data_IF_769150636042
#
_entry.id   IF_769150636042
#
_cell.length_a   1.000
_cell.length_b   1.000
_cell.length_c   1.000
_cell.angle_alpha   90.00
_cell.angle_beta   90.00
_cell.angle_gamma   90.00
#
_symmetry.space_group_name_H-M   'P 1'
#
loop_
_entity.id
_entity.type
_entity.pdbx_description
1 polymer ?
#
# COMPACT_ATOMS: atom_id res chain seq x y z
N UNK A 1 -6.86 -0.43 25.67
CA UNK A 1 -5.65 1.25 26.16
C UNK A 1 -6.12 1.53 27.43
N UNK A 2 -4.66 1.84 28.06
CA UNK A 2 -4.44 2.93 29.68
C UNK A 2 -3.86 3.99 29.31
N UNK A 3 -4.37 4.67 29.38
CA UNK A 3 -4.36 6.54 28.89
C UNK A 3 -3.42 6.90 30.32
N UNK A 4 -2.33 7.36 30.10
CA UNK A 4 -1.53 7.97 31.46
C UNK A 4 -1.48 9.50 31.10
N UNK A 5 -1.96 9.89 30.06
CA UNK A 5 -2.22 10.90 30.14
C UNK A 5 -3.65 11.73 28.92
N UNK A 6 -4.09 12.80 29.04
CA UNK A 6 -5.73 13.21 27.99
C UNK A 6 -5.04 13.08 26.47
N UNK A 7 -5.48 12.34 25.17
CA UNK A 7 -5.28 12.21 24.13
C UNK A 7 -5.89 13.58 23.35
N UNK A 8 -4.88 13.91 22.93
CA UNK A 8 -5.30 15.45 21.68
C UNK A 8 -6.52 15.27 20.78
N UNK A 9 -7.66 16.42 20.61
CA UNK A 9 -8.91 15.72 19.48
C UNK A 9 -9.07 16.69 19.13
N UNK A 10 -8.47 16.78 17.50
CA UNK A 10 -8.37 15.48 16.89
C UNK A 10 -6.84 15.18 17.30
N UNK A 11 -6.41 13.81 17.30
CA UNK A 11 -5.41 13.26 17.45
C UNK A 11 -4.70 13.39 15.97
N UNK A 12 -3.75 14.23 15.83
CA UNK A 12 -3.07 14.21 13.95
C UNK A 12 -1.82 14.23 14.52
N UNK A 13 -1.21 13.27 13.35
CA UNK A 13 0.25 13.40 13.33
C UNK A 13 0.31 13.87 11.05
N UNK A 14 1.28 14.25 10.89
CA UNK A 14 2.07 14.74 9.65
C UNK A 14 3.26 13.81 9.09
N UNK A 15 3.10 13.94 7.87
CA UNK A 15 4.38 13.03 6.93
C UNK A 15 4.61 14.19 5.75
N UNK A 16 5.51 14.80 5.36
CA UNK A 16 5.73 15.47 4.09
C UNK A 16 4.25 16.02 3.81
N UNK A 17 3.87 17.05 4.93
CA UNK A 17 2.88 17.71 4.74
C UNK A 17 1.46 17.18 4.73
N UNK A 18 1.31 15.71 4.74
CA UNK A 18 -0.21 14.98 4.80
C UNK A 18 -0.38 14.57 6.04
N UNK A 19 -1.56 15.02 6.56
CA UNK A 19 -2.16 15.04 7.98
C UNK A 19 -2.39 13.41 8.13
N UNK A 20 -2.94 12.89 9.10
CA UNK A 20 -2.79 11.52 9.43
C UNK A 20 -3.85 11.74 10.45
N UNK A 21 -4.94 11.65 11.02
CA UNK A 21 -6.27 10.80 11.96
C UNK A 21 -5.41 9.96 12.49
N UNK A 22 -5.00 10.06 13.90
CA UNK A 22 -5.11 9.16 14.72
C UNK A 22 -6.46 8.48 15.80
N UNK A 23 -6.73 7.41 15.97
CA UNK A 23 -7.45 7.18 16.84
C UNK A 23 -7.44 5.43 17.63
N UNK A 24 -7.39 5.71 19.00
CA UNK A 24 -7.39 4.05 19.29
C UNK A 24 -8.69 2.98 18.78
N UNK A 25 -7.94 1.83 18.47
CA UNK A 25 -9.03 1.34 17.93
C UNK A 25 -8.90 -0.03 18.76
N UNK A 26 -9.90 -1.15 18.44
CA UNK A 26 -9.93 -2.36 19.49
C UNK A 26 -8.84 -3.51 19.21
N UNK A 27 -8.25 -3.03 18.03
CA UNK A 27 -7.04 -4.14 17.82
C UNK A 27 -5.51 -3.66 18.06
N UNK A 28 -5.74 -3.03 18.73
CA UNK A 28 -4.43 -2.16 19.21
C UNK A 28 -3.87 -1.56 18.59
N UNK A 29 -4.02 -0.95 17.47
CA UNK A 29 -3.68 -0.14 16.18
C UNK A 29 -3.92 1.41 16.39
N UNK A 30 -3.20 2.45 16.09
CA UNK A 30 -3.64 3.86 16.05
C UNK A 30 -3.69 4.19 14.65
N UNK A 31 -4.00 3.45 13.30
CA UNK A 31 -4.59 4.24 12.28
C UNK A 31 -3.19 4.34 11.61
N UNK A 32 -1.85 4.44 12.25
CA UNK A 32 -0.86 4.40 10.88
C UNK A 32 -0.11 3.58 11.29
N UNK A 33 0.96 2.91 9.97
CA UNK A 33 2.54 2.00 10.64
C UNK A 33 3.54 3.54 9.79
N UNK A 34 4.37 3.70 10.47
CA UNK A 34 5.41 4.66 10.59
C UNK A 34 6.45 4.12 9.89
N UNK A 35 6.81 3.52 9.87
CA UNK A 35 7.98 2.24 8.80
C UNK A 35 7.30 2.17 7.41
N UNK A 36 6.12 2.46 6.93
CA UNK A 36 5.59 2.66 5.57
C UNK A 36 5.93 4.33 4.91
N UNK A 37 6.59 4.63 6.10
CA UNK A 37 7.07 6.36 5.44
C UNK A 37 8.14 5.91 4.22
N UNK A 38 9.02 5.31 4.64
CA UNK A 38 10.16 4.30 3.67
C UNK A 38 9.54 3.98 2.34
N UNK A 39 8.54 3.22 2.25
CA UNK A 39 8.15 2.85 1.71
C UNK A 39 7.33 3.90 0.36
N UNK A 40 6.66 4.72 1.24
CA UNK A 40 6.39 6.18 0.30
C UNK A 40 6.88 7.31 0.13
N UNK A 41 8.11 7.25 0.31
CA UNK A 41 9.40 8.39 -0.33
C UNK A 41 9.56 7.74 -1.63
N UNK A 42 10.21 6.08 -1.37
CA UNK A 42 10.30 5.27 -2.54
C UNK A 42 9.25 5.50 -3.81
N UNK A 43 8.45 5.16 -3.14
CA UNK A 43 7.07 5.39 -4.38
C UNK A 43 7.03 7.09 -5.02
N UNK A 44 7.19 7.91 -4.41
CA UNK A 44 7.12 9.31 -4.50
C UNK A 44 8.09 9.66 -5.58
N UNK A 45 9.33 8.89 -5.29
CA UNK A 45 10.73 8.82 -6.26
C UNK A 45 10.60 8.41 -7.45
N UNK A 46 9.62 7.29 -7.40
CA UNK A 46 9.57 6.76 -8.38
C UNK A 46 8.31 7.36 -9.61
N UNK A 47 7.28 7.96 -9.00
CA UNK A 47 6.86 8.74 -9.83
C UNK A 47 7.14 9.81 -10.28
N UNK A 48 7.85 10.96 -9.44
CA UNK A 48 8.60 12.00 -9.45
C UNK A 48 9.24 11.93 -10.72
N UNK A 49 10.41 11.23 -10.77
CA UNK A 49 11.46 10.37 -11.85
C UNK A 49 10.84 10.32 -13.40
N UNK A 50 9.02 9.97 -13.37
CA UNK A 50 8.61 9.94 -14.80
C UNK A 50 7.73 11.25 -15.01
N UNK A 51 7.30 12.07 -13.94
CA UNK A 51 6.93 13.65 -14.33
C UNK A 51 7.80 14.10 -15.22
N UNK A 52 9.37 14.58 -14.55
CA UNK A 52 10.18 14.77 -15.38
C UNK A 52 10.61 14.50 -16.80
N UNK A 53 10.60 13.34 -17.12
CA UNK A 53 10.43 12.69 -18.34
C UNK A 53 9.40 12.58 -19.16
N UNK A 54 8.22 12.59 -18.93
CA UNK A 54 6.96 12.71 -19.35
C UNK A 54 6.53 13.92 -20.45
N UNK A 55 6.55 13.93 -21.74
CA UNK A 55 6.01 14.83 -22.74
C UNK A 55 4.53 15.13 -22.56
N UNK A 56 4.11 14.19 -21.77
CA UNK A 56 2.11 14.41 -22.06
C UNK A 56 2.17 14.68 -20.38
N UNK A 57 1.80 15.62 -20.22
CA UNK A 57 1.20 17.03 -18.98
C UNK A 57 0.19 15.98 -18.25
N UNK A 58 -1.24 15.73 -18.92
CA UNK A 58 -2.12 15.51 -18.75
C UNK A 58 -2.14 14.03 -18.00
N UNK A 59 -1.43 13.24 -18.11
CA UNK A 59 -1.87 11.61 -17.64
C UNK A 59 -0.99 11.24 -16.34
N UNK A 60 -2.15 11.25 -15.42
CA UNK A 60 -2.14 10.53 -14.14
C UNK A 60 -1.86 9.58 -13.98
N UNK A 61 -0.94 8.99 -13.43
CA UNK A 61 -0.49 7.48 -13.10
C UNK A 61 -1.58 6.91 -12.26
N UNK A 62 -2.29 5.62 -12.72
CA UNK A 62 -3.29 4.85 -12.34
C UNK A 62 -2.16 3.67 -11.45
N UNK A 63 -2.69 4.31 -9.91
CA UNK A 63 -2.18 3.30 -8.93
C UNK A 63 -3.57 2.21 -8.28
N UNK A 64 -3.13 1.01 -8.25
CA UNK A 64 -3.92 0.28 -7.30
C UNK A 64 -3.48 -0.19 -5.89
N UNK A 65 -4.20 0.17 -5.24
CA UNK A 65 -4.02 -0.37 -3.12
C UNK A 65 -4.15 -1.02 -2.83
N UNK A 66 -4.05 -2.30 -2.57
CA UNK A 66 -4.54 -3.13 -2.02
C UNK A 66 -4.18 -3.47 -0.70
N UNK A 67 -5.34 -4.27 0.19
CA UNK A 67 -5.33 -4.42 1.94
C UNK A 67 -4.76 -2.87 2.47
N UNK A 68 -5.65 -1.75 1.73
CA UNK A 68 -5.01 -0.34 1.34
C UNK A 68 -5.44 0.48 3.48
N UNK A 69 -6.29 -0.62 4.24
CA UNK A 69 -6.38 0.34 5.60
C UNK A 69 -6.87 1.51 5.55
N UNK A 70 -6.15 2.30 6.52
CA UNK A 70 -6.67 3.86 6.39
C UNK A 70 -6.21 4.86 5.85
N UNK A 71 -5.63 3.91 4.48
CA UNK A 71 -5.50 5.10 3.27
C UNK A 71 -3.90 5.70 3.60
N UNK A 72 -2.95 5.18 4.15
CA UNK A 72 -2.28 5.92 4.04
C UNK A 72 -1.02 6.13 2.65
N UNK A 73 -0.71 5.58 2.09
CA UNK A 73 -0.36 5.66 0.84
C UNK A 73 -1.33 5.43 -0.17
N UNK A 74 -2.62 5.95 -0.15
CA UNK A 74 -3.55 6.02 -0.79
C UNK A 74 -3.80 7.96 -0.43
N UNK A 75 -3.44 8.14 0.54
CA UNK A 75 -3.84 10.03 0.29
C UNK A 75 -1.90 10.70 -0.12
N UNK A 76 -0.97 9.81 0.43
CA UNK A 76 0.59 10.45 -0.21
C UNK A 76 0.41 10.17 -1.95
N UNK A 77 0.08 9.15 -2.26
CA UNK A 77 -0.24 9.03 -4.08
C UNK A 77 -1.15 9.71 -4.67
N UNK A 78 -2.34 10.37 -3.80
CA UNK A 78 -3.28 10.89 -4.45
C UNK A 78 -3.08 12.55 -4.40
N UNK A 79 -1.67 12.85 -3.43
CA UNK A 79 -1.51 14.29 -3.18
C UNK A 79 -0.45 14.21 -4.13
N UNK A 80 0.39 13.14 -4.59
CA UNK A 80 1.27 13.46 -5.87
C UNK A 80 0.17 13.38 -6.99
N UNK A 81 -0.66 14.00 -7.28
CA UNK A 81 -1.39 13.75 -8.94
C UNK A 81 -2.05 12.49 -8.91
N UNK A 82 -1.62 11.02 -8.38
CA UNK A 82 -1.71 9.81 -9.00
C UNK A 82 -3.07 9.69 -8.65
N UNK A 83 -4.38 8.58 -9.76
CA UNK A 83 -5.49 8.33 -9.60
C UNK A 83 -5.21 7.06 -8.75
N UNK A 84 -5.57 6.65 -7.29
CA UNK A 84 -5.40 5.62 -6.89
C UNK A 84 -7.00 4.88 -6.65
N UNK A 85 -6.83 3.75 -6.82
CA UNK A 85 -7.78 2.72 -6.62
C UNK A 85 -7.20 2.00 -5.10
N UNK A 86 -8.07 2.72 -4.45
CA UNK A 86 -8.08 2.04 -3.21
C UNK A 86 -8.93 0.76 -2.37
N UNK A 87 -8.43 -0.50 -2.13
CA UNK A 87 -9.20 -2.02 -1.89
C UNK A 87 -8.87 -2.23 -0.63
N UNK A 88 -10.04 -2.28 -0.03
CA UNK A 88 -10.30 -2.95 1.56
C UNK A 88 -11.64 -3.64 1.83
N UNK A 89 -11.18 -4.82 2.62
CA UNK A 89 -12.67 -5.68 3.11
C UNK A 89 -13.18 -5.11 4.12
N UNK A 90 -12.43 -3.58 4.82
CA UNK A 90 -12.74 -3.52 6.13
C UNK A 90 -13.89 -2.05 5.98
N UNK A 91 -14.81 -1.93 6.01
CA UNK A 91 -15.54 -0.87 6.15
C UNK A 91 -15.51 0.43 6.63
N UNK A 92 -14.76 -0.13 7.98
CA UNK A 92 -14.34 1.20 9.31
C UNK A 92 -12.84 1.64 8.53
N UNK A 93 -11.85 0.52 8.14
CA UNK A 93 -11.09 1.37 7.68
C UNK A 93 -10.98 2.39 6.39
N UNK A 94 -12.01 1.78 5.51
CA UNK A 94 -12.44 2.73 4.64
C UNK A 94 -13.09 3.78 4.42
N UNK A 95 -13.82 3.93 6.19
CA UNK A 95 -14.70 5.17 6.19
C UNK A 95 -13.63 6.33 7.40
N UNK A 96 -12.22 5.04 7.65
CA UNK A 96 -11.72 6.09 8.40
C UNK A 96 -9.78 6.67 7.48
N UNK A 97 -10.27 6.07 6.12
CA UNK A 97 -9.40 6.07 4.89
C UNK A 97 -9.94 7.42 4.18
N UNK A 98 -11.30 7.93 4.24
CA UNK A 98 -12.14 8.63 3.51
C UNK A 98 -12.03 10.10 4.83
N UNK A 99 -12.08 9.97 5.84
CA UNK A 99 -11.58 11.03 7.12
C UNK A 99 -9.85 11.60 6.61
N UNK A 100 -9.42 10.42 6.35
CA UNK A 100 -7.50 11.32 6.09
C UNK A 100 -7.71 11.97 4.73
N UNK A 101 -8.23 11.20 3.98
CA UNK A 101 -8.72 12.06 2.28
C UNK A 101 -9.20 13.48 2.60
N UNK A 102 -10.39 13.35 3.26
CA UNK A 102 -10.81 14.80 3.59
C UNK A 102 -10.13 16.09 4.73
N UNK A 103 -9.42 15.35 5.28
CA UNK A 103 -8.24 16.25 6.48
C UNK A 103 -7.30 16.33 5.40
N UNK A 104 -6.78 16.12 4.62
CA UNK A 104 -5.42 16.51 3.39
C UNK A 104 -6.13 17.62 2.39
N UNK A 105 -7.52 18.08 2.35
CA UNK A 105 -8.49 18.70 1.26
C UNK A 105 -7.61 17.96 -0.51
N UNK A 106 -8.18 16.30 -0.87
CA UNK A 106 -7.43 15.82 -1.79
C UNK A 106 -8.25 15.77 -2.76
N UNK A 107 -7.82 15.84 -3.96
CA UNK A 107 -8.72 16.24 -5.32
C UNK A 107 -9.96 15.15 -5.30
N UNK A 108 -11.55 15.68 -5.29
CA UNK A 108 -12.57 14.68 -5.22
C UNK A 108 -12.42 13.04 -5.95
N UNK A 109 -12.01 13.40 -7.38
CA UNK A 109 -11.83 12.59 -8.22
C UNK A 109 -10.50 11.65 -8.14
N UNK A 110 -9.62 11.88 -7.09
CA UNK A 110 -8.40 11.22 -7.32
C UNK A 110 -8.29 9.70 -6.76
N UNK A 111 -9.51 9.34 -5.86
CA UNK A 111 -9.56 7.83 -5.23
C UNK A 111 -10.94 7.47 -5.80
N UNK A 112 -10.51 6.25 -5.97
CA UNK A 112 -11.99 5.31 -6.35
C UNK A 112 -12.12 4.11 -4.83
N UNK A 113 -12.99 4.83 -4.57
CA UNK A 113 -12.88 3.67 -2.83
C UNK A 113 -13.90 2.41 -3.47
N UNK A 114 -13.11 1.20 -2.49
CA UNK A 114 -13.91 -0.05 -3.25
C UNK A 114 -13.98 -0.69 -1.63
N UNK A 115 -14.77 -1.38 -1.48
CA UNK A 115 -15.16 -2.08 0.24
C UNK A 115 -15.52 -3.33 -0.70
N UNK A 116 -14.61 -4.60 -1.02
CA UNK A 116 -14.43 -5.88 -1.46
C UNK A 116 -13.34 -6.66 -0.82
N UNK A 117 -13.40 -7.97 -1.19
CA UNK A 117 -12.09 -8.88 -1.45
C UNK A 117 -11.39 -8.80 -2.12
N UNK A 118 -10.23 -8.82 -1.60
CA UNK A 118 -8.95 -7.80 -2.49
C UNK A 118 -8.52 -9.12 -3.88
N UNK A 119 -9.03 -10.31 -3.54
CA UNK A 119 -8.36 -11.48 -4.35
C UNK A 119 -9.67 -11.24 -5.33
N UNK A 120 -11.08 -11.37 -4.79
CA UNK A 120 -12.15 -11.19 -5.61
C UNK A 120 -12.36 -10.15 -6.82
N UNK A 121 -11.83 -8.78 -6.47
CA UNK A 121 -11.52 -7.24 -6.97
C UNK A 121 -10.45 -7.38 -7.58
N UNK A 122 -9.38 -8.06 -7.43
CA UNK A 122 -8.07 -8.24 -8.70
C UNK A 122 -8.70 -9.41 -9.61
N UNK A 123 -9.26 -10.14 -9.41
CA UNK A 123 -9.73 -11.27 -10.53
C UNK A 123 -10.79 -10.66 -11.35
N UNK A 124 -11.78 -10.09 -11.07
CA UNK A 124 -12.48 -8.77 -11.70
C UNK A 124 -11.65 -8.00 -12.93
N UNK A 125 -10.58 -7.17 -12.28
CA UNK A 125 -10.35 -6.26 -12.72
C UNK A 125 -9.26 -7.29 -13.75
N UNK A 126 -8.93 -8.53 -13.66
CA UNK A 126 -7.93 -9.33 -14.62
C UNK A 126 -9.14 -9.69 -16.10
N UNK A 127 -10.36 -9.74 -15.42
CA UNK A 127 -11.13 -10.22 -16.86
C UNK A 127 -11.74 -9.20 -17.64
N UNK A 128 -11.34 -7.79 -16.95
CA UNK A 128 -11.92 -6.75 -17.66
C UNK A 128 -10.94 -6.06 -18.28
N UNK A 129 -9.93 -6.08 -18.01
CA UNK A 129 -8.04 -6.21 -18.93
C UNK A 129 -7.81 -5.02 -18.03
N UNK A 130 -8.04 -4.36 -17.03
CA UNK A 130 -7.83 -3.46 -16.53
C UNK A 130 -6.47 -3.25 -16.73
N UNK A 131 -5.59 -1.77 -16.48
CA UNK A 131 -3.78 -2.22 -16.18
C UNK A 131 -3.83 -1.05 -15.51
N UNK A 132 -2.72 -0.81 -14.31
CA UNK A 132 -2.02 0.11 -13.44
C UNK A 132 -0.98 0.92 -13.96
N UNK A 133 -0.28 1.42 -13.29
CA UNK A 133 0.87 1.92 -13.64
C UNK A 133 1.82 1.84 -12.07
N UNK A 134 1.09 1.34 -11.30
CA UNK A 134 1.66 0.28 -10.02
C UNK A 134 1.04 0.60 -9.23
N UNK A 135 1.34 -0.97 -7.82
CA UNK A 135 0.80 -1.65 -7.55
C UNK A 135 1.21 -2.30 -6.46
N UNK A 136 0.45 -1.67 -4.72
CA UNK A 136 0.95 -1.92 -3.56
C UNK A 136 0.01 -2.84 -3.24
N UNK A 137 0.23 -3.74 -2.53
CA UNK A 137 0.37 -4.93 -1.46
C UNK A 137 0.74 -5.04 0.08
N UNK A 138 -0.63 -5.03 0.88
CA UNK A 138 -0.32 -4.53 2.29
C UNK A 138 -0.84 -6.03 2.38
N UNK A 139 -1.03 -7.20 2.64
CA UNK A 139 -1.94 -8.35 3.35
C UNK A 139 -1.48 -8.58 4.24
N UNK A 140 -2.35 -8.52 5.03
CA UNK A 140 -2.36 -9.42 6.45
C UNK A 140 -1.17 -10.55 6.47
N UNK A 141 -0.89 -11.05 7.41
CA UNK A 141 -0.02 -12.61 7.55
C UNK A 141 -1.63 -13.55 7.52
N UNK A 142 -2.69 -13.25 8.48
CA UNK A 142 -3.58 -13.84 8.40
C UNK A 142 -4.72 -12.80 8.60
N UNK A 143 -6.18 -13.78 7.94
CA UNK A 143 -7.23 -12.45 7.72
C UNK A 143 -8.41 -13.51 6.87
N UNK A 144 -9.94 -13.55 7.73
CA UNK A 144 -10.82 -14.04 7.21
C UNK A 144 -11.52 -12.57 5.99
N UNK A 145 -11.83 -13.12 5.29
CA UNK A 145 -12.74 -12.54 4.24
C UNK A 145 -14.34 -12.79 4.36
N UNK A 146 -15.48 -12.17 4.45
CA UNK A 146 -16.89 -11.70 4.84
C UNK A 146 -17.53 -12.69 4.32
N UNK A 147 -16.80 -13.25 3.14
CA UNK A 147 -17.57 -14.32 2.56
C UNK A 147 -16.46 -15.97 3.25
N UNK A 148 -16.19 -15.66 3.97
CA UNK A 148 -15.63 -17.25 5.34
C UNK A 148 -14.21 -17.69 4.72
N UNK A 149 -13.76 -16.89 3.66
CA UNK A 149 -12.29 -17.67 3.21
C UNK A 149 -11.54 -17.07 3.83
N UNK A 150 -10.80 -17.70 4.29
CA UNK A 150 -8.94 -17.60 5.27
C UNK A 150 -8.58 -17.18 4.35
N UNK A 151 -7.95 -15.76 4.54
CA UNK A 151 -6.71 -15.28 3.84
C UNK A 151 -5.37 -15.86 4.67
N UNK A 152 -4.24 -16.66 4.04
CA UNK A 152 -2.99 -17.12 4.61
C UNK A 152 -1.85 -16.34 4.05
N UNK A 153 -0.89 -15.50 3.88
CA UNK A 153 -0.19 -14.96 3.40
C UNK A 153 0.69 -15.96 2.56
N UNK A 154 1.42 -16.79 3.12
CA UNK A 154 2.33 -17.92 2.42
C UNK A 154 1.38 -18.84 1.60
N UNK A 155 0.27 -18.87 1.56
CA UNK A 155 -0.55 -19.67 0.39
C UNK A 155 -1.45 -19.03 -0.40
N UNK A 156 -1.76 -17.65 -0.27
CA UNK A 156 -2.81 -16.98 -1.09
C UNK A 156 -1.53 -15.52 -1.71
N UNK A 157 -0.75 -15.67 -1.10
CA UNK A 157 -0.52 -14.19 -1.74
C UNK A 157 0.61 -14.58 -3.22
N UNK A 158 1.18 -15.98 -3.79
CA UNK A 158 1.92 -16.20 -4.83
C UNK A 158 0.75 -16.19 -6.04
N UNK A 159 -0.56 -16.54 -5.91
CA UNK A 159 -1.43 -16.33 -6.61
C UNK A 159 -2.11 -14.97 -7.48
N UNK A 160 -2.28 -13.98 -5.76
CA UNK A 160 -2.49 -13.22 -5.97
C UNK A 160 -1.82 -12.04 -6.58
N UNK A 161 -0.23 -12.56 -6.42
CA UNK A 161 0.44 -11.69 -6.90
C UNK A 161 0.49 -11.77 -8.10
N UNK A 162 0.74 -13.41 -8.82
CA UNK A 162 0.89 -13.20 -10.58
C UNK A 162 -0.83 -12.95 -11.30
N UNK A 163 -1.74 -12.34 -9.99
CA UNK A 163 -2.84 -11.84 -10.94
C UNK A 163 -2.69 -10.41 -11.10
N UNK A 164 -1.94 -9.70 -10.02
CA UNK A 164 -1.38 -8.66 -9.85
C UNK A 164 -0.37 -7.91 -11.16
N UNK A 165 0.51 -9.36 -11.30
CA UNK A 165 1.11 -8.52 -12.89
C UNK A 165 0.15 -8.59 -13.74
N UNK A 166 -0.57 -9.53 -14.17
CA UNK A 166 -1.25 -9.52 -14.99
C UNK A 166 -1.88 -8.09 -15.51
N UNK A 167 -1.83 -7.38 -14.10
CA UNK A 167 -2.77 -5.89 -13.95
C UNK A 167 -1.59 -4.62 -14.30
N UNK A 168 -0.52 -4.86 -14.63
CA UNK A 168 0.70 -4.07 -14.48
C UNK A 168 0.55 -3.06 -16.20
N UNK A 169 0.32 -2.28 -16.43
CA UNK A 169 0.30 -1.85 -17.83
C UNK A 169 1.86 -1.66 -18.45
N UNK A 170 2.04 -1.67 -19.17
CA UNK A 170 3.66 -1.95 -20.30
C UNK A 170 4.30 -0.97 -19.74
N UNK A 171 3.34 0.60 -19.50
CA UNK A 171 4.52 1.69 -18.42
C UNK A 171 4.66 1.48 -17.29
N UNK A 172 4.33 0.43 -16.26
CA UNK A 172 4.31 0.09 -15.19
C UNK A 172 5.54 0.63 -14.87
N UNK A 173 5.59 0.96 -13.53
CA UNK A 173 6.45 2.19 -12.70
C UNK A 173 7.23 1.06 -11.45
N UNK A 174 6.11 0.25 -10.85
CA UNK A 174 6.33 -0.36 -9.58
C UNK A 174 5.59 -1.56 -9.10
N UNK A 175 5.95 -2.28 -8.36
CA UNK A 175 5.02 -3.49 -7.60
C UNK A 175 5.70 -3.47 -6.38
N UNK A 176 4.96 -3.43 -4.80
CA UNK A 176 5.42 -3.43 -4.09
C UNK A 176 4.87 -4.37 -2.87
N UNK A 177 5.21 -5.20 -2.11
CA UNK A 177 4.96 -6.51 -1.80
C UNK A 177 5.09 -5.97 -0.18
N UNK A 178 4.60 -5.89 1.20
CA UNK A 178 5.13 -5.72 2.00
C UNK A 178 4.55 -7.14 2.87
N UNK A 179 5.22 -7.59 4.24
CA UNK A 179 4.81 -8.68 4.89
C UNK A 179 5.00 -8.20 6.40
N UNK A 180 4.37 -8.80 7.49
CA UNK A 180 4.39 -8.17 8.95
C UNK A 180 3.83 -9.47 9.68
N UNK A 181 4.35 -9.72 10.36
CA UNK A 181 4.25 -11.14 11.24
C UNK A 181 3.82 -12.42 10.59
N UNK A 182 4.88 -12.52 9.27
CA UNK A 182 4.74 -13.79 8.40
C UNK A 182 5.99 -14.49 8.85
N UNK A 183 5.65 -15.95 8.50
CA UNK A 183 6.94 -17.11 8.99
C UNK A 183 7.54 -16.35 7.57
N UNK A 184 7.79 -15.47 6.71
CA UNK A 184 8.51 -15.73 5.73
C UNK A 184 9.56 -14.71 5.76
N UNK A 185 10.77 -14.68 5.09
CA UNK A 185 11.87 -13.63 4.86
C UNK A 185 12.04 -12.80 3.77
N UNK A 186 12.62 -11.62 3.82
CA UNK A 186 12.47 -10.39 3.38
C UNK A 186 12.91 -11.35 1.54
N UNK A 187 14.01 -12.16 1.02
CA UNK A 187 14.87 -13.04 0.83
C UNK A 187 13.28 -14.05 0.13
N UNK A 188 12.85 -14.40 0.97
CA UNK A 188 11.19 -15.30 -0.05
C UNK A 188 10.63 -14.28 -0.96
N UNK A 189 10.37 -12.93 -0.05
CA UNK A 189 9.23 -12.17 -1.14
C UNK A 189 10.29 -12.00 -1.84
N UNK A 190 11.66 -11.71 -2.10
CA UNK A 190 12.40 -11.40 -3.49
C UNK A 190 11.94 -12.48 -4.51
N UNK A 191 12.52 -13.62 -3.98
CA UNK A 191 12.42 -14.85 -4.93
C UNK A 191 11.46 -15.04 -5.69
N UNK A 192 9.99 -14.79 -4.89
CA UNK A 192 8.94 -14.98 -5.42
C UNK A 192 8.08 -13.61 -6.47
N UNK A 193 9.15 -12.73 -6.10
CA UNK A 193 8.75 -11.68 -6.85
C UNK A 193 9.49 -11.30 -8.41
N UNK A 194 10.39 -12.18 -8.19
CA UNK A 194 11.56 -12.06 -9.52
C UNK A 194 10.92 -13.34 -10.20
N UNK A 195 10.54 -14.36 -9.89
CA UNK A 195 10.13 -15.95 -10.45
C UNK A 195 8.49 -15.20 -11.40
N UNK A 196 7.97 -14.63 -10.18
CA UNK A 196 6.53 -14.07 -11.02
C UNK A 196 6.63 -12.84 -12.10
N UNK A 197 7.48 -12.12 -11.75
CA UNK A 197 7.93 -10.78 -12.63
C UNK A 197 9.31 -11.28 -13.77
N UNK A 198 9.55 -12.22 -13.99
CA UNK A 198 10.84 -12.41 -15.01
C UNK A 198 10.43 -12.07 -16.06
N UNK A 199 9.12 -11.90 -16.63
CA UNK A 199 9.44 -10.83 -18.23
C UNK A 199 9.08 -9.35 -18.17
N UNK A 200 8.98 -9.05 -16.64
CA UNK A 200 9.14 -7.68 -16.85
C UNK A 200 9.66 -6.83 -17.17
N UNK A 201 11.33 -6.99 -16.83
CA UNK A 201 12.30 -6.48 -17.11
C UNK A 201 12.81 -5.38 -15.45
N UNK A 202 13.50 -4.54 -15.28
CA UNK A 202 13.76 -3.80 -14.47
C UNK A 202 14.75 -4.07 -13.29
N UNK A 203 14.40 -3.90 -12.19
CA UNK A 203 14.82 -4.82 -10.91
C UNK A 203 14.32 -4.98 -9.62
N UNK A 204 14.74 -5.78 -8.77
CA UNK A 204 14.11 -5.98 -7.23
C UNK A 204 14.40 -5.24 -6.65
N UNK A 205 14.31 -4.86 -5.35
CA UNK A 205 14.58 -4.47 -4.37
C UNK A 205 14.02 -5.18 -3.30
N UNK A 206 15.07 -5.77 -1.98
CA UNK A 206 14.23 -6.04 -1.00
C UNK A 206 14.84 -5.94 0.68
N UNK A 207 13.55 -5.88 2.30
CA UNK A 207 14.76 -6.12 3.13
C UNK A 207 13.37 -5.94 3.67
N UNK A 208 13.83 -5.04 4.95
CA UNK A 208 13.35 -4.76 6.53
C UNK A 208 12.93 -3.65 6.29
N UNK A 209 11.40 -3.57 6.80
CA UNK A 209 10.72 -2.26 7.25
C UNK A 209 11.63 -2.05 8.85
N UNK A 210 12.27 -0.82 8.67
CA UNK A 210 12.89 -0.35 9.91
C UNK A 210 11.85 1.41 10.78
N UNK A 211 12.31 1.33 11.82
CA UNK A 211 12.09 2.59 12.39
C UNK A 211 13.21 2.44 13.33
N UNK A 212 13.88 3.82 13.31
CA UNK A 212 15.05 4.76 13.77
C UNK A 212 15.05 4.91 15.08
N UNK A 213 15.40 4.50 16.23
CA UNK A 213 15.29 5.28 17.45
C UNK A 213 16.25 6.06 17.73
N UNK A 214 15.87 6.74 18.95
CA UNK A 214 16.74 8.35 19.06
C UNK A 214 18.36 8.01 19.30
N UNK A 215 18.92 6.93 19.74
CA UNK A 215 20.43 6.15 19.54
C UNK A 215 20.91 5.51 18.76
N UNK A 216 20.00 6.06 17.59
CA UNK A 216 20.47 5.26 16.43
C UNK A 216 20.21 3.92 15.67
N UNK A 217 19.63 3.04 17.11
CA UNK A 217 19.23 1.61 16.66
C UNK A 217 18.05 1.23 15.50
N UNK A 218 17.96 0.17 14.91
CA UNK A 218 17.34 0.49 13.97
C UNK A 218 15.95 -1.05 14.56
N UNK A 219 14.75 -0.71 14.61
CA UNK A 219 13.49 -1.95 14.89
C UNK A 219 13.22 -1.92 13.72
N UNK A 220 13.41 -3.58 13.88
CA UNK A 220 12.13 -4.22 12.61
C UNK A 220 10.96 -4.64 12.64
N UNK A 221 10.26 -4.13 11.92
CA UNK A 221 8.76 -3.62 11.70
C UNK A 221 8.12 -4.60 11.32
N UNK A 222 8.82 -4.97 9.98
CA UNK A 222 8.03 -5.53 8.80
C UNK A 222 9.19 -6.28 7.45
N UNK A 223 9.07 -6.66 6.63
CA UNK A 223 9.53 -7.05 5.11
C UNK A 223 8.83 -5.89 3.91
N UNK A 224 9.57 -6.27 3.21
CA UNK A 224 9.24 -5.66 1.89
C UNK A 224 9.95 -6.57 1.11
N UNK A 225 9.84 -6.43 -0.64
CA UNK A 225 9.68 -6.24 -1.79
C UNK A 225 9.59 -5.93 -2.75
N UNK A 226 10.17 -4.98 -3.58
CA UNK A 226 9.62 -4.08 -4.46
C UNK A 226 10.21 -3.97 -5.81
N UNK A 227 9.93 -4.28 -6.88
CA UNK A 227 9.55 -4.27 -8.33
C UNK A 227 9.97 -3.07 -9.21
N UNK A 228 10.71 -2.28 -9.45
CA UNK A 228 10.84 -1.18 -10.53
C UNK A 228 11.30 -1.11 -11.83
N UNK A 229 10.91 -0.67 -12.91
CA UNK A 229 11.41 -0.33 -14.17
C UNK A 229 12.45 0.51 -14.44
#
# INVERSE_FOLDING_TARGET
>A
WELNQAIPKPWIIAFNNIKFLLKLSPFKHTGIFAEQAANWEWMLEKISNETAKSKIKDKRLRILNLFAYTGGATAVLAKAGCEVTHVDASKPAITWANENYKLNNLPVDSVRWILDDTVKFVNREVKRGAQYDGIIMDPPAFGHSPTGKTWKFNDDLPGLLEACIKLLSPDAKFLLINGYATNSSALALNNLLEDAGKNLGGRVEFGELCLRQTNARLISTGIFARWNK
#
